data_IF_380387415167
#
_entry.id   IF_380387415167
#
_cell.length_a   1.000
_cell.length_b   1.000
_cell.length_c   1.000
_cell.angle_alpha   90.00
_cell.angle_beta   90.00
_cell.angle_gamma   90.00
#
_symmetry.space_group_name_H-M   'P 1'
#
loop_
_entity.id
_entity.type
_entity.pdbx_description
1 polymer ?
#
# COMPACT_ATOMS: atom_id res chain seq x y z
N UNK A 1 21.32 8.40 -3.89
CA UNK A 1 20.77 7.05 -3.58
C UNK A 1 20.27 6.95 -1.71
N UNK A 2 19.43 7.32 -1.21
CA UNK A 2 19.79 6.87 -0.06
C UNK A 2 19.85 5.12 0.79
N UNK A 3 21.01 5.18 0.74
CA UNK A 3 21.45 3.85 1.08
C UNK A 3 20.21 3.45 1.82
N UNK A 4 19.43 2.83 2.11
CA UNK A 4 18.53 1.82 2.97
C UNK A 4 19.58 0.68 3.68
N UNK A 5 19.60 0.00 4.75
CA UNK A 5 19.90 -1.20 5.11
C UNK A 5 18.85 -2.29 4.86
N UNK A 6 17.60 -1.97 5.25
CA UNK A 6 16.57 -2.76 5.26
C UNK A 6 15.64 -3.12 4.18
N UNK A 7 15.69 -1.59 3.15
CA UNK A 7 15.18 -1.62 1.84
C UNK A 7 15.64 -1.18 0.76
N UNK A 8 14.92 -1.56 -0.35
CA UNK A 8 15.08 -1.20 -1.56
C UNK A 8 14.21 -0.29 -2.52
N UNK A 9 14.51 1.01 -2.46
CA UNK A 9 13.54 2.01 -3.36
C UNK A 9 14.16 1.83 -4.84
N UNK A 10 13.27 1.31 -5.81
CA UNK A 10 13.43 1.49 -6.98
C UNK A 10 13.00 2.44 -8.05
N UNK A 11 13.40 3.67 -8.67
CA UNK A 11 12.41 4.05 -9.62
C UNK A 11 12.47 3.60 -10.91
N UNK A 12 11.52 3.40 -11.53
CA UNK A 12 11.42 3.21 -12.91
C UNK A 12 11.31 4.41 -14.13
N UNK A 13 11.90 4.27 -15.42
CA UNK A 13 12.12 5.42 -15.89
C UNK A 13 10.49 5.64 -16.79
N UNK A 14 9.57 4.32 -16.19
CA UNK A 14 7.89 4.88 -16.65
C UNK A 14 7.14 5.81 -16.15
N UNK A 15 7.96 6.03 -14.77
CA UNK A 15 7.27 7.05 -14.01
C UNK A 15 6.38 6.47 -12.50
N UNK A 16 7.31 5.35 -12.12
CA UNK A 16 6.85 4.79 -11.16
C UNK A 16 7.60 4.07 -9.74
N UNK A 17 7.76 3.84 -8.57
CA UNK A 17 8.67 3.38 -7.84
C UNK A 17 8.38 1.95 -7.32
N UNK A 18 9.06 1.19 -6.95
CA UNK A 18 8.88 0.10 -6.19
C UNK A 18 9.75 0.01 -4.67
N UNK A 19 9.24 0.17 -3.45
CA UNK A 19 9.64 0.08 -2.88
C UNK A 19 9.49 -1.90 -1.89
N UNK A 20 10.72 -1.91 -1.78
CA UNK A 20 11.19 -3.60 -1.41
C UNK A 20 11.57 -3.27 -0.11
N UNK A 21 10.63 -4.09 0.57
CA UNK A 21 11.10 -5.24 2.20
C UNK A 21 12.21 -5.63 1.71
N UNK A 22 13.57 -5.66 2.53
CA UNK A 22 14.84 -6.15 1.52
C UNK A 22 15.07 -6.46 3.19
N UNK A 23 14.66 -7.50 3.89
CA UNK A 23 15.82 -8.39 5.08
C UNK A 23 15.14 -9.43 4.42
N UNK A 24 15.55 -10.19 3.49
CA UNK A 24 15.03 -11.53 2.78
C UNK A 24 15.66 -12.55 4.00
N UNK A 25 16.73 -12.57 4.70
CA UNK A 25 17.42 -13.55 5.65
C UNK A 25 16.70 -13.71 6.90
N UNK A 26 15.37 -12.61 7.09
CA UNK A 26 15.24 -12.35 8.35
C UNK A 26 13.30 -12.51 7.85
N UNK A 27 13.09 -13.12 6.65
CA UNK A 27 11.57 -12.70 5.77
C UNK A 27 11.18 -11.36 6.28
N UNK A 28 11.70 -10.53 5.69
CA UNK A 28 11.41 -9.25 6.04
C UNK A 28 10.10 -9.00 7.26
N UNK A 29 10.96 -9.37 8.75
CA UNK A 29 10.26 -8.97 9.82
C UNK A 29 10.84 -7.99 9.96
N UNK A 30 9.93 -7.16 10.64
CA UNK A 30 9.63 -5.72 11.09
C UNK A 30 11.00 -5.85 12.31
N UNK A 31 11.72 -4.75 12.39
CA UNK A 31 12.42 -4.09 13.42
C UNK A 31 12.49 -2.18 13.51
N UNK A 32 12.28 -1.58 14.30
CA UNK A 32 12.65 -0.10 14.54
C UNK A 32 13.27 0.73 13.17
N UNK A 33 13.98 -0.09 12.96
CA UNK A 33 15.01 -0.11 12.01
C UNK A 33 13.60 0.48 10.32
N UNK A 34 13.71 -0.66 10.33
CA UNK A 34 12.81 -0.97 8.97
C UNK A 34 11.77 0.12 9.00
N UNK A 35 10.86 -0.12 10.13
CA UNK A 35 9.66 1.45 10.37
C UNK A 35 10.49 2.98 9.44
N UNK A 36 11.72 3.30 10.28
CA UNK A 36 12.04 4.53 10.06
C UNK A 36 13.01 4.76 9.07
N UNK A 37 13.01 3.22 8.43
CA UNK A 37 13.90 3.54 7.07
C UNK A 37 12.30 3.35 6.06
N UNK A 38 10.95 2.87 6.19
CA UNK A 38 9.98 2.97 5.41
C UNK A 38 9.56 4.61 5.57
N UNK A 39 9.36 5.16 6.57
CA UNK A 39 8.58 6.03 6.85
C UNK A 39 9.30 7.24 5.86
N UNK A 40 11.04 7.13 6.23
CA UNK A 40 11.91 8.50 4.64
C UNK A 40 11.31 7.84 3.55
N UNK A 41 11.78 6.74 3.18
CA UNK A 41 11.55 6.40 2.04
C UNK A 41 9.94 6.51 1.58
N UNK A 42 8.99 6.66 2.08
CA UNK A 42 7.85 7.11 1.33
C UNK A 42 8.06 8.89 1.39
N UNK A 43 8.79 9.78 2.70
CA UNK A 43 8.85 11.02 2.30
C UNK A 43 9.71 11.22 0.62
N UNK A 44 10.95 10.31 0.35
CA UNK A 44 11.32 10.93 -1.04
C UNK A 44 10.40 10.23 -1.68
N UNK A 45 9.32 9.29 -1.61
CA UNK A 45 8.15 9.35 -2.80
C UNK A 45 7.14 9.95 -2.83
N UNK A 46 7.35 10.41 -1.63
CA UNK A 46 6.10 12.19 -1.66
C UNK A 46 6.34 13.16 -2.41
N UNK A 47 7.60 13.41 -2.31
CA UNK A 47 8.56 14.69 -2.69
C UNK A 47 8.87 14.40 -4.50
N UNK A 48 8.68 13.26 -4.99
CA UNK A 48 9.37 12.77 -6.07
C UNK A 48 7.86 12.74 -7.21
N UNK A 49 7.93 14.20 -7.33
CA UNK A 49 6.26 14.51 -8.58
C UNK A 49 6.80 13.75 -9.93
N UNK A 50 7.66 13.36 -9.91
CA UNK A 50 7.87 12.59 -11.42
C UNK A 50 7.22 11.43 -11.20
N UNK A 51 7.15 10.67 -9.82
CA UNK A 51 6.17 9.12 -9.56
C UNK A 51 4.67 9.32 -9.57
N UNK A 52 3.92 8.54 -10.78
CA UNK A 52 2.86 8.17 -11.03
C UNK A 52 1.86 7.30 -9.80
N UNK A 53 2.88 6.41 -9.21
CA UNK A 53 2.20 5.74 -8.23
C UNK A 53 3.53 4.76 -7.76
N UNK A 54 2.93 4.43 -6.48
CA UNK A 54 4.11 2.77 -5.94
C UNK A 54 3.51 1.73 -6.09
N UNK A 55 4.81 0.52 -6.23
CA UNK A 55 4.59 -0.51 -5.55
C UNK A 55 4.95 -1.27 -4.31
N UNK A 56 4.54 -1.46 -3.24
CA UNK A 56 4.74 -1.88 -2.54
C UNK A 56 5.09 -3.98 -2.08
N UNK A 57 6.37 -4.37 -2.23
CA UNK A 57 6.41 -5.54 -2.06
C UNK A 57 7.55 -5.85 -1.70
N UNK A 58 8.01 -7.53 -1.44
CA UNK A 58 8.81 -7.79 -0.50
C UNK A 58 9.97 -8.82 -1.46
N UNK A 59 11.17 -8.96 -0.90
CA UNK A 59 12.27 -9.82 -1.46
C UNK A 59 12.53 -11.53 -0.96
N UNK A 60 12.80 -12.00 -1.78
CA UNK A 60 12.92 -13.27 -0.90
C UNK A 60 11.49 -14.45 -0.88
N UNK A 61 11.11 -14.80 -0.41
CA UNK A 61 9.91 -16.00 -0.35
C UNK A 61 8.43 -15.34 1.00
N UNK A 62 9.08 -14.57 0.82
CA UNK A 62 8.07 -14.04 1.67
C UNK A 62 7.61 -11.96 1.95
N UNK A 63 6.33 -11.62 1.81
CA UNK A 63 6.39 -10.39 2.15
C UNK A 63 6.83 -10.07 3.24
N UNK A 64 6.29 -10.59 4.03
CA UNK A 64 7.15 -9.95 5.64
C UNK A 64 6.65 -10.85 6.63
N UNK A 65 7.05 -11.50 7.30
CA UNK A 65 6.80 -12.71 8.90
C UNK A 65 6.22 -12.27 9.79
N UNK A 66 6.38 -11.04 9.90
CA UNK A 66 5.85 -10.49 11.07
C UNK A 66 7.07 -9.55 12.00
N UNK A 67 7.17 -9.63 13.49
CA UNK A 67 8.14 -8.53 14.32
C UNK A 67 9.05 -9.66 13.78
N UNK A 68 10.31 -8.90 14.25
CA UNK A 68 11.78 -9.50 14.60
C UNK A 68 12.13 -9.88 16.18
N UNK A 69 12.82 -11.27 16.00
CA UNK A 69 12.66 -11.58 17.34
C UNK A 69 13.84 -10.78 18.10
N UNK A 70 14.58 -10.29 18.17
CA UNK A 70 15.30 -9.74 18.86
C UNK A 70 14.49 -8.41 19.31
N UNK A 71 13.75 -7.76 18.10
CA UNK A 71 13.03 -6.72 18.60
C UNK A 71 11.91 -6.75 19.32
N UNK A 72 11.42 -8.01 19.10
CA UNK A 72 10.33 -8.52 20.52
C UNK A 72 10.85 -8.59 21.57
N UNK A 73 11.98 -9.59 22.21
CA UNK A 73 12.90 -9.78 23.05
C UNK A 73 13.30 -7.96 23.91
N UNK A 74 13.56 -7.06 23.10
CA UNK A 74 13.86 -5.71 23.15
C UNK A 74 12.43 -5.05 24.02
N UNK A 75 11.57 -5.35 23.49
CA UNK A 75 10.09 -4.84 23.75
C UNK A 75 9.91 -5.02 24.76
N UNK A 76 9.94 -6.68 25.23
CA UNK A 76 9.86 -6.83 26.57
C UNK A 76 9.80 -6.31 27.75
N UNK A 77 11.31 -5.45 27.62
CA UNK A 77 12.00 -4.97 28.87
C UNK A 77 11.54 -3.48 28.69
N UNK A 78 10.39 -3.22 27.36
CA UNK A 78 10.49 -1.48 27.96
C UNK A 78 8.99 -1.37 28.86
N UNK A 79 9.46 0.25 29.53
CA UNK A 79 8.33 0.34 30.09
C UNK A 79 7.54 1.41 29.36
N UNK A 80 5.85 1.53 29.80
CA UNK A 80 4.88 1.96 28.80
C UNK A 80 5.37 2.81 28.27
N UNK A 81 6.11 4.29 28.30
CA UNK A 81 6.16 5.28 28.08
C UNK A 81 7.28 4.80 26.47
N UNK A 82 8.28 4.37 26.50
CA UNK A 82 8.91 3.96 25.40
C UNK A 82 8.22 2.81 24.94
N UNK A 83 7.81 1.88 25.11
CA UNK A 83 6.89 1.32 24.14
C UNK A 83 5.47 2.16 23.33
N UNK A 84 5.14 3.24 24.20
CA UNK A 84 3.86 4.02 23.33
C UNK A 84 4.83 5.01 22.37
N UNK A 85 6.31 5.20 22.46
CA UNK A 85 7.04 5.54 20.98
C UNK A 85 7.65 4.82 20.23
N UNK A 86 7.69 3.73 20.23
CA UNK A 86 7.55 2.39 19.65
C UNK A 86 6.14 2.58 18.29
N UNK A 87 5.13 2.61 19.52
CA UNK A 87 4.10 2.16 18.41
C UNK A 87 3.54 3.88 17.83
N UNK A 88 3.92 4.57 18.25
CA UNK A 88 3.64 6.12 17.33
C UNK A 88 4.29 5.87 16.12
N UNK A 89 5.97 5.33 15.98
CA UNK A 89 6.43 5.36 14.93
C UNK A 89 5.81 4.66 13.97
N UNK A 90 5.42 3.31 14.59
CA UNK A 90 4.45 2.40 13.84
C UNK A 90 3.41 2.99 13.29
N UNK A 91 2.70 3.69 13.92
CA UNK A 91 1.60 4.79 13.56
C UNK A 91 1.66 5.83 12.40
N UNK A 92 2.55 6.35 12.76
CA UNK A 92 3.40 7.54 11.68
C UNK A 92 3.36 7.12 10.39
N UNK A 93 4.32 5.43 10.56
CA UNK A 93 4.24 4.45 8.84
C UNK A 93 3.02 4.29 8.31
N UNK A 94 2.09 4.03 8.85
CA UNK A 94 0.91 3.29 8.36
C UNK A 94 0.13 4.70 8.25
N UNK A 95 0.14 5.52 8.95
CA UNK A 95 -1.16 6.80 8.31
C UNK A 95 -0.21 7.12 7.26
N UNK A 96 1.22 7.32 6.78
CA UNK A 96 2.48 8.11 6.00
C UNK A 96 1.62 7.51 4.59
N UNK A 97 1.54 6.09 4.88
CA UNK A 97 1.19 5.03 3.69
C UNK A 97 -0.06 5.35 3.26
N UNK A 98 -1.38 5.45 3.82
CA UNK A 98 -2.46 5.56 3.70
C UNK A 98 -2.70 6.96 3.09
N UNK A 99 -2.19 8.03 3.95
CA UNK A 99 -2.46 9.03 3.05
C UNK A 99 -1.11 9.73 1.83
N UNK A 100 -0.11 8.77 1.75
CA UNK A 100 0.01 8.58 0.31
C UNK A 100 -0.26 9.45 -0.44
N UNK A 101 0.04 10.74 -1.58
CA UNK A 101 -0.64 11.67 -2.43
C UNK A 101 -1.25 10.64 -3.46
N UNK A 102 -0.21 9.66 -3.93
CA UNK A 102 -0.04 9.07 -5.03
C UNK A 102 -0.95 7.45 -4.72
N UNK A 103 -1.34 6.95 -5.88
CA UNK A 103 -1.88 5.43 -5.74
C UNK A 103 -1.03 4.53 -5.76
N UNK A 104 -1.12 3.29 -4.21
CA UNK A 104 -0.11 2.12 -4.11
C UNK A 104 -0.89 1.31 -4.40
N UNK A 105 0.04 -0.04 -4.69
CA UNK A 105 -0.16 -0.90 -5.17
C UNK A 105 0.99 -2.09 -3.54
N UNK A 106 -0.18 -2.81 -2.98
CA UNK A 106 0.58 -3.99 -2.83
C UNK A 106 0.46 -5.15 -3.47
N UNK A 107 1.83 -5.74 -3.58
CA UNK A 107 1.95 -7.15 -4.27
C UNK A 107 2.76 -8.26 -3.06
N UNK A 108 1.94 -9.35 -2.93
CA UNK A 108 1.75 -9.90 -1.70
C UNK A 108 2.32 -11.62 -1.85
N UNK A 109 3.90 -12.07 -1.85
CA UNK A 109 3.59 -13.13 -1.62
C UNK A 109 4.11 -14.12 -0.26
N UNK A 110 3.85 -15.34 -0.40
CA UNK A 110 4.37 -16.50 1.11
C UNK A 110 3.72 -15.55 2.24
N UNK A 111 4.62 -15.30 3.35
CA UNK A 111 3.97 -15.10 4.62
C UNK A 111 3.64 -13.41 4.50
N UNK A 112 2.49 -12.79 4.79
CA UNK A 112 2.23 -11.50 5.17
C UNK A 112 1.43 -11.75 6.73
N UNK A 113 2.23 -11.41 7.89
CA UNK A 113 1.83 -12.07 9.56
C UNK A 113 1.96 -9.89 10.37
N UNK A 114 0.86 -9.71 10.82
CA UNK A 114 1.18 -8.34 11.68
C UNK A 114 1.06 -7.34 11.42
N UNK A 115 2.39 -6.70 11.48
CA UNK A 115 2.24 -5.24 10.83
C UNK A 115 2.60 -5.12 9.03
N UNK A 116 2.67 -6.45 8.55
CA UNK A 116 2.55 -7.02 7.17
C UNK A 116 0.66 -6.53 7.33
N UNK A 117 -0.22 -6.74 7.44
CA UNK A 117 -1.47 -6.57 7.11
C UNK A 117 -2.15 -5.65 6.71
N UNK A 118 -0.83 -4.40 8.44
CA UNK A 118 -1.23 -2.95 8.34
C UNK A 118 -0.91 -2.47 7.35
N UNK A 119 0.12 -2.58 6.65
CA UNK A 119 1.28 -2.16 4.99
C UNK A 119 0.01 -2.27 3.71
N UNK A 120 -0.47 -3.57 4.40
CA UNK A 120 -1.36 -4.12 2.85
C UNK A 120 -2.77 -3.20 2.74
N UNK A 121 -3.30 -3.38 4.07
CA UNK A 121 -4.23 -2.48 4.56
C UNK A 121 -4.27 -0.83 4.42
N UNK A 122 -2.97 -0.39 4.19
CA UNK A 122 -2.82 1.06 4.13
C UNK A 122 -2.28 1.44 2.38
N UNK A 123 -2.07 0.33 1.87
CA UNK A 123 -2.12 0.70 0.11
C UNK A 123 -3.75 0.36 -0.16
N UNK A 124 -3.63 1.49 -1.33
CA UNK A 124 -4.96 1.73 -2.17
C UNK A 124 -5.82 0.48 -2.97
N UNK A 125 -4.80 -0.51 -3.59
CA UNK A 125 -4.51 -1.59 -4.12
C UNK A 125 -3.75 -3.01 -3.25
N UNK A 126 -4.57 -3.99 -3.13
CA UNK A 126 -3.47 -5.52 -2.89
C UNK A 126 -3.43 -6.40 -3.70
N UNK A 127 -2.73 -6.93 -4.24
CA UNK A 127 -3.07 -8.39 -5.42
C UNK A 127 -1.29 -9.54 -4.55
N UNK A 128 -1.87 -10.86 -4.75
CA UNK A 128 -1.28 -11.41 -3.98
C UNK A 128 -1.16 -12.98 -4.69
N UNK A 129 -0.39 -13.79 -4.26
CA UNK A 129 -0.68 -15.28 -4.64
C UNK A 129 -1.92 -15.93 -3.88
N UNK A 130 -1.93 -16.62 -4.48
CA UNK A 130 -3.09 -17.56 -4.20
C UNK A 130 -2.51 -18.59 -2.51
N UNK A 131 -1.69 -18.98 -3.05
CA UNK A 131 -1.05 -19.23 -1.85
C UNK A 131 -0.40 -18.69 -0.55
N UNK A 132 -0.32 -17.30 -0.57
CA UNK A 132 0.05 -16.13 0.31
C UNK A 132 -0.73 -16.73 1.84
N UNK A 133 -0.14 -16.57 2.87
CA UNK A 133 -0.44 -17.14 3.97
C UNK A 133 -0.88 -15.42 4.89
N UNK A 134 -1.56 -15.53 5.33
CA UNK A 134 -2.08 -14.60 6.33
C UNK A 134 -2.61 -14.69 7.61
N UNK A 135 -1.57 -13.67 8.79
CA UNK A 135 -2.38 -13.87 10.38
C UNK A 135 -2.45 -12.67 10.73
N UNK A 136 -3.21 -12.56 11.77
CA UNK A 136 -3.11 -11.71 12.67
C UNK A 136 -2.81 -12.80 14.19
N UNK A 137 -1.58 -12.37 14.27
CA UNK A 137 -1.23 -13.49 15.47
C UNK A 137 -0.79 -12.96 17.35
N UNK A 138 -0.95 -12.00 16.77
CA UNK A 138 -0.41 -10.67 18.23
C UNK A 138 -1.49 -11.74 19.58
N UNK A 139 -2.65 -11.99 19.08
CA UNK A 139 -3.21 -12.46 20.98
C UNK A 139 -2.87 -13.39 21.23
N UNK A 140 -2.06 -14.48 20.82
CA UNK A 140 -1.37 -15.78 20.73
C UNK A 140 -0.21 -15.19 22.15
N UNK A 141 0.33 -14.01 21.88
CA UNK A 141 1.31 -13.93 22.69
C UNK A 141 1.00 -12.92 23.52
N UNK A 142 -0.46 -12.61 24.11
CA UNK A 142 -0.96 -12.13 24.91
C UNK A 142 -0.61 -10.19 24.71
N UNK A 143 -0.70 -9.85 23.38
CA UNK A 143 -1.15 -8.57 22.27
C UNK A 143 -1.97 -8.67 21.70
N UNK A 144 -2.41 -7.42 21.21
CA UNK A 144 -3.31 -6.53 20.53
C UNK A 144 -2.38 -6.34 19.11
N UNK A 145 -3.81 -6.38 17.78
CA UNK A 145 -2.77 -5.60 16.63
C UNK A 145 -3.29 -3.88 16.62
N UNK A 146 -2.84 -4.00 17.61
CA UNK A 146 -3.54 -2.02 18.14
C UNK A 146 -3.44 -1.06 16.44
N UNK A 147 -2.20 -0.69 16.56
CA UNK A 147 -1.69 0.21 15.79
C UNK A 147 -2.53 0.19 14.00
N UNK A 148 -2.60 -1.42 13.53
CA UNK A 148 -2.92 -1.69 12.27
C UNK A 148 -4.54 -1.81 12.35
N UNK A 149 -5.09 -1.51 13.51
CA UNK A 149 -6.43 -2.18 13.65
C UNK A 149 -7.69 -1.38 12.43
N UNK A 150 -7.49 -0.28 12.66
CA UNK A 150 -8.55 1.02 11.90
C UNK A 150 -7.98 0.88 10.36
N UNK A 151 -6.94 0.32 9.94
CA UNK A 151 -6.90 0.28 8.34
C UNK A 151 -7.25 -1.40 7.85
N UNK A 152 -6.95 -2.57 8.81
CA UNK A 152 -7.15 -3.98 8.93
C UNK A 152 -8.88 -3.92 8.68
N UNK A 153 -9.63 -3.26 9.58
CA UNK A 153 -11.27 -3.08 9.89
C UNK A 153 -11.32 -2.16 8.31
N UNK A 154 -10.95 -1.56 8.06
CA UNK A 154 -11.68 -0.77 6.52
C UNK A 154 -11.04 -1.28 5.41
N UNK A 155 -10.19 -2.07 5.21
CA UNK A 155 -10.10 -3.18 4.20
C UNK A 155 -10.97 -4.27 4.08
N UNK A 156 -10.98 -5.32 5.28
CA UNK A 156 -11.85 -6.81 5.47
C UNK A 156 -13.52 -6.58 5.99
N UNK A 157 -13.63 -5.30 6.77
CA UNK A 157 -14.88 -5.46 7.79
C UNK A 157 -14.58 -5.63 8.79
N UNK A 158 -15.26 -5.12 9.83
CA UNK A 158 -15.09 -5.65 11.43
C UNK A 158 -15.09 -7.31 11.57
N UNK A 159 -16.50 -7.86 11.38
CA UNK A 159 -16.71 -9.00 11.28
C UNK A 159 -15.48 -9.90 11.09
N UNK A 160 -15.14 -9.77 9.98
CA UNK A 160 -13.62 -10.55 8.98
C UNK A 160 -12.28 -10.23 9.67
N UNK A 161 -12.29 -9.10 10.73
CA UNK A 161 -11.24 -8.90 11.25
C UNK A 161 -10.96 -9.15 12.84
N UNK A 162 -12.52 -8.76 13.25
CA UNK A 162 -12.39 -9.61 14.43
C UNK A 162 -12.41 -11.26 14.99
N UNK A 163 -12.62 -11.92 13.55
CA UNK A 163 -12.54 -13.61 13.59
C UNK A 163 -11.23 -13.51 13.83
N UNK A 164 -10.47 -12.97 12.81
CA UNK A 164 -9.45 -13.63 12.57
C UNK A 164 -7.81 -12.96 13.56
N UNK A 165 -8.48 -11.41 14.47
CA UNK A 165 -7.50 -11.23 15.26
C UNK A 165 -7.78 -12.12 16.79
N UNK A 166 -8.92 -12.40 16.80
CA UNK A 166 -9.42 -13.14 18.14
C UNK A 166 -8.86 -14.65 17.73
N UNK A 167 -9.23 -15.34 16.39
CA UNK A 167 -8.89 -16.77 16.57
C UNK A 167 -7.11 -16.76 16.07
N UNK A 168 -6.84 -15.83 15.96
CA UNK A 168 -4.55 -15.88 15.34
C UNK A 168 -4.93 -16.68 14.29
N UNK A 169 -6.35 -17.17 13.47
CA UNK A 169 -5.99 -18.31 12.54
C UNK A 169 -5.40 -17.82 11.05
N UNK A 170 -4.74 -19.10 10.04
CA UNK A 170 -4.43 -18.93 9.03
C UNK A 170 -5.21 -18.65 7.66
N UNK A 171 -4.99 -17.77 6.92
CA UNK A 171 -6.16 -17.36 5.83
C UNK A 171 -4.74 -17.43 4.70
N UNK A 172 -5.92 -17.84 3.17
CA UNK A 172 -5.17 -18.19 1.99
C UNK A 172 -5.13 -16.78 1.32
N UNK A 173 -4.43 -16.74 0.30
CA UNK A 173 -4.25 -15.52 -0.51
C UNK A 173 -6.13 -15.63 -1.56
N UNK A 174 -6.82 -16.51 -1.79
CA UNK A 174 -7.95 -16.40 -2.28
C UNK A 174 -8.62 -16.34 -1.67
N UNK A 175 -8.70 -16.93 -0.18
CA UNK A 175 -9.58 -15.85 1.03
C UNK A 175 -9.59 -14.91 1.18
N UNK A 176 -8.02 -13.94 1.28
CA UNK A 176 -7.81 -13.07 1.48
C UNK A 176 -8.30 -11.77 0.36
N UNK A 177 -8.63 -12.38 -0.65
CA UNK A 177 -9.49 -11.76 -2.23
C UNK A 177 -10.81 -11.46 -1.89
N UNK A 178 -11.72 -12.77 -1.76
CA UNK A 178 -12.94 -13.13 -0.72
C UNK A 178 -13.24 -11.86 0.25
N UNK A 179 -12.72 -11.65 0.94
CA UNK A 179 -12.42 -10.70 2.30
C UNK A 179 -12.16 -9.55 1.93
N UNK A 180 -12.11 -9.07 0.40
CA UNK A 180 -11.57 -7.72 0.22
C UNK A 180 -10.20 -7.23 0.36
N UNK A 181 -9.13 -7.90 1.66
CA UNK A 181 -7.78 -7.53 1.52
C UNK A 181 -6.80 -7.23 0.50
N UNK A 182 -7.14 -8.48 -0.37
CA UNK A 182 -6.60 -8.63 -2.01
C UNK A 182 -8.10 -8.12 -2.92
N UNK A 183 -7.52 -7.30 -3.77
CA UNK A 183 -8.41 -7.03 -5.19
C UNK A 183 -8.43 -8.31 -5.61
N UNK A 184 -7.26 -8.97 -6.05
CA UNK A 184 -6.88 -9.99 -7.16
C UNK A 184 -5.92 -10.97 -6.26
N UNK A 185 -6.09 -12.44 -6.70
CA UNK A 185 -4.95 -13.43 -6.44
C UNK A 185 -4.83 -14.65 -7.50
N UNK A 186 -3.55 -14.42 -7.63
CA UNK A 186 -3.47 -15.49 -8.67
C UNK A 186 -2.26 -17.09 -8.38
N UNK A 187 -1.94 -17.27 -9.25
CA UNK A 187 -0.94 -18.67 -8.57
C UNK A 187 0.44 -17.85 -8.99
N UNK A 188 1.13 -18.33 -7.79
CA UNK A 188 2.36 -17.88 -7.13
C UNK A 188 3.78 -17.60 -9.03
N UNK A 189 3.54 -18.96 -9.39
CA UNK A 189 3.77 -18.46 -10.79
C UNK A 189 3.54 -17.53 -11.98
N UNK A 190 2.18 -16.80 -12.12
CA UNK A 190 2.00 -16.19 -12.87
C UNK A 190 1.97 -14.22 -12.20
N UNK A 191 1.69 -14.67 -10.66
CA UNK A 191 2.32 -13.01 -10.16
C UNK A 191 2.83 -12.42 -10.33
N UNK A 192 4.18 -12.14 -11.09
CA UNK A 192 4.98 -11.21 -11.52
C UNK A 192 4.30 -10.89 -13.16
N UNK A 193 3.44 -11.86 -13.71
CA UNK A 193 2.85 -11.13 -14.78
C UNK A 193 1.54 -10.52 -14.94
N UNK A 194 1.14 -10.80 -13.54
CA UNK A 194 -0.37 -10.49 -13.19
C UNK A 194 0.14 -8.51 -12.90
N UNK A 195 1.17 -8.69 -12.14
CA UNK A 195 1.83 -7.04 -11.38
C UNK A 195 2.27 -6.42 -12.85
N UNK A 196 2.70 -7.05 -13.76
CA UNK A 196 3.06 -5.93 -15.29
C UNK A 196 1.93 -5.40 -15.68
N UNK A 197 1.06 -6.44 -15.86
CA UNK A 197 -0.42 -5.73 -16.21
C UNK A 197 -1.53 -4.78 -15.17
N UNK A 198 -0.96 -4.49 -14.12
CA UNK A 198 -1.97 -3.55 -13.25
C UNK A 198 -0.64 -2.56 -13.53
N UNK A 199 0.73 -2.68 -13.44
CA UNK A 199 1.40 -1.41 -14.07
C UNK A 199 0.85 -0.90 -15.83
N UNK A 200 1.13 -1.71 -16.32
CA UNK A 200 0.73 -1.35 -17.80
C UNK A 200 -0.83 -0.66 -17.40
N UNK A 201 -2.06 -1.31 -16.80
CA UNK A 201 -2.93 -0.54 -16.78
C UNK A 201 -2.68 1.10 -16.30
N UNK A 202 -2.23 1.02 -14.98
CA UNK A 202 -2.11 2.48 -14.59
C UNK A 202 -0.98 3.12 -15.25
N UNK A 203 -0.02 2.95 -15.64
CA UNK A 203 0.66 3.72 -16.76
C UNK A 203 -0.65 4.00 -18.14
N UNK A 204 -1.77 3.69 -17.89
CA UNK A 204 -2.21 4.40 -19.27
C UNK A 204 -2.81 5.84 -18.89
N UNK A 205 -3.26 6.09 -17.13
CA UNK A 205 -3.54 6.91 -16.60
C UNK A 205 -3.02 8.74 -16.43
N UNK A 206 -3.92 9.52 -16.53
CA UNK A 206 -3.20 10.79 -16.30
C UNK A 206 -2.91 10.84 -14.40
N UNK A 207 -1.72 11.01 -14.57
CA UNK A 207 -0.78 11.32 -12.85
C UNK A 207 -1.68 12.23 -12.04
N UNK A 208 -2.42 13.18 -12.76
CA UNK A 208 -3.05 14.17 -11.77
C UNK A 208 -4.09 13.70 -11.55
N UNK A 209 -5.16 12.64 -12.32
CA UNK A 209 -6.31 12.43 -12.70
C UNK A 209 -6.31 11.29 -11.58
N UNK A 210 -5.26 10.41 -11.18
CA UNK A 210 -5.74 8.94 -10.71
C UNK A 210 -5.11 9.67 -9.10
N UNK A 211 -4.08 11.01 -8.60
CA UNK A 211 -4.42 11.57 -7.27
C UNK A 211 -5.53 12.47 -7.34
N UNK A 212 -6.25 13.43 -7.92
CA UNK A 212 -7.65 13.55 -7.49
C UNK A 212 -8.63 12.48 -7.29
N UNK A 213 -8.44 11.30 -7.88
CA UNK A 213 -9.83 10.55 -7.49
C UNK A 213 -9.53 9.69 -6.68
N UNK A 214 -7.93 9.69 -6.15
CA UNK A 214 -7.74 8.83 -4.60
C UNK A 214 -8.02 10.03 -3.75
N UNK A 215 -7.79 11.21 -3.95
CA UNK A 215 -8.50 12.48 -2.59
C UNK A 215 -10.12 12.53 -2.61
N UNK A 216 -10.43 12.10 -3.82
CA UNK A 216 -11.93 11.84 -3.74
C UNK A 216 -12.44 10.94 -3.11
N UNK A 217 -12.14 10.07 -3.67
CA UNK A 217 -12.60 8.20 -3.01
C UNK A 217 -12.74 8.14 -1.59
N UNK A 218 -11.74 9.39 -1.05
CA UNK A 218 -11.21 9.33 0.34
C UNK A 218 -11.97 9.98 0.87
N UNK A 219 -12.61 10.92 0.41
CA UNK A 219 -13.70 12.07 1.04
C UNK A 219 -14.71 11.49 1.41
N UNK A 220 -15.24 10.81 0.30
CA UNK A 220 -16.63 10.00 -0.28
C UNK A 220 -16.83 9.01 0.39
N UNK A 221 -15.59 7.90 1.12
CA UNK A 221 -15.80 6.90 1.88
C UNK A 221 -16.62 6.51 3.11
N UNK A 222 -17.09 7.72 3.46
CA UNK A 222 -17.86 7.48 4.71
C UNK A 222 -19.49 7.12 3.87
N UNK A 223 -19.85 7.36 2.69
CA UNK A 223 -20.90 6.88 2.38
C UNK A 223 -22.20 8.09 2.62
N UNK A 224 -21.83 9.06 3.30
CA UNK A 224 -22.85 10.09 3.70
C UNK A 224 -23.29 11.33 2.30
N UNK A 225 -24.18 10.96 1.78
CA UNK A 225 -24.57 11.77 0.78
C UNK A 225 -24.87 13.70 1.40
N UNK A 226 -24.00 14.29 2.02
CA UNK A 226 -24.35 15.91 2.31
C UNK A 226 -24.00 16.36 1.01
N UNK A 227 -24.94 17.83 1.09
CA UNK A 227 -25.05 18.67 0.66
C UNK A 227 -23.24 19.15 0.85
N UNK A 228 -22.18 19.19 1.60
CA UNK A 228 -21.41 19.58 1.40
C UNK A 228 -20.58 18.78 0.56
N UNK A 229 -20.56 17.68 0.70
CA UNK A 229 -20.19 16.30 -0.35
C UNK A 229 -20.15 16.65 -1.48
N UNK A 230 -21.46 16.79 -2.26
CA UNK A 230 -22.21 16.93 -2.92
C UNK A 230 -21.38 18.41 -3.73
N UNK A 231 -20.98 19.37 -2.95
CA UNK A 231 -20.47 20.15 -3.58
C UNK A 231 -19.07 19.91 -3.55
N UNK A 232 -18.06 19.26 -2.75
CA UNK A 232 -16.62 18.63 -2.48
C UNK A 232 -16.64 18.06 -4.59
N UNK A 233 -17.57 16.73 -4.65
CA UNK A 233 -17.56 16.44 -5.89
C UNK A 233 -17.70 17.24 -7.08
N UNK A 234 -18.46 17.90 -7.28
CA UNK A 234 -18.81 18.86 -8.40
C UNK A 234 -17.61 19.71 -8.40
N UNK A 235 -16.72 20.33 -7.85
CA UNK A 235 -15.73 21.14 -7.25
C UNK A 235 -14.40 20.25 -7.96
N UNK A 236 -14.18 18.96 -7.32
CA UNK A 236 -13.13 18.42 -8.22
C UNK A 236 -13.54 17.60 -9.23
N UNK A 237 -14.40 17.74 -10.06
CA UNK A 237 -14.47 17.35 -10.77
C UNK A 237 -14.21 18.58 -12.34
N UNK A 238 -14.88 19.81 -12.01
CA UNK A 238 -14.60 21.24 -12.87
C UNK A 238 -13.53 21.74 -12.77
N UNK A 239 -12.41 21.34 -11.58
CA UNK A 239 -10.89 21.18 -11.21
C UNK A 239 -10.40 20.45 -11.77
N UNK A 240 -10.36 19.41 -12.33
CA UNK A 240 -9.82 18.14 -12.77
C UNK A 240 -9.60 18.54 -14.30
N UNK A 241 -11.46 18.97 -14.90
CA UNK A 241 -11.28 19.14 -16.29
C UNK A 241 -10.64 20.08 -16.44
N UNK A 242 -10.49 21.14 -15.82
CA UNK A 242 -9.42 22.50 -16.64
C UNK A 242 -7.86 22.42 -16.22
N UNK A 243 -7.90 21.18 -15.71
CA UNK A 243 -6.25 21.42 -15.60
C UNK A 243 -5.53 20.58 -17.34
N UNK A 244 -4.14 20.88 -16.52
CA UNK A 244 -3.36 20.80 -18.44
C UNK A 244 -3.49 19.25 -18.82
N UNK A 245 -3.65 18.21 -17.87
CA UNK A 245 -3.45 17.11 -18.20
C UNK A 245 -5.30 16.69 -18.94
N UNK A 246 -6.37 17.11 -18.01
CA UNK A 246 -7.61 17.55 -18.01
C UNK A 246 -8.24 17.65 -19.58
N UNK A 247 -7.63 18.49 -20.28
CA UNK A 247 -7.51 19.12 -21.33
C UNK A 247 -6.81 18.13 -22.74
N UNK A 248 -5.67 17.81 -22.00
CA UNK A 248 -5.15 17.05 -22.99
C UNK A 248 -5.49 15.83 -23.08
N UNK A 249 -6.15 15.22 -22.07
CA UNK A 249 -6.88 13.92 -22.29
C UNK A 249 -8.70 14.08 -23.14
N UNK A 250 -9.19 15.16 -23.07
CA UNK A 250 -10.69 15.48 -23.78
C UNK A 250 -10.08 15.28 -25.33
N UNK A 251 -9.10 16.24 -25.28
CA UNK A 251 -8.47 16.43 -26.74
C UNK A 251 -8.01 15.14 -27.56
N UNK A 252 -7.49 14.33 -26.72
CA UNK A 252 -6.64 13.08 -27.05
C UNK A 252 -7.65 12.07 -27.49
N UNK A 253 -8.77 12.27 -26.57
CA UNK A 253 -10.03 11.37 -26.74
C UNK A 253 -10.73 11.91 -27.92
N UNK A 254 -11.05 12.73 -27.99
CA UNK A 254 -12.10 13.37 -29.55
C UNK A 254 -11.25 13.28 -30.69
N UNK A 255 -9.60 13.78 -30.52
CA UNK A 255 -9.16 13.25 -31.58
C UNK A 255 -8.51 11.82 -32.13
N UNK A 256 -8.98 11.26 -31.06
CA UNK A 256 -8.03 9.36 -31.55
C UNK A 256 -6.63 9.07 -31.42
N UNK A 257 -6.38 9.99 -30.77
CA UNK A 257 -5.22 9.63 -30.60
C UNK A 257 -4.51 9.57 -29.11
N UNK A 258 -3.54 8.93 -28.61
CA UNK A 258 -2.85 8.72 -27.62
C UNK A 258 -2.91 9.95 -26.67
N UNK A 259 -3.10 10.31 -25.15
CA UNK A 259 -2.39 11.71 -24.62
C UNK A 259 -1.01 11.49 -24.43
N UNK A 260 -0.41 12.27 -23.93
CA UNK A 260 0.87 12.54 -24.21
C UNK A 260 1.48 11.67 -22.73
N UNK A 261 1.02 11.67 -21.72
CA UNK A 261 1.35 10.72 -20.46
C UNK A 261 1.21 9.03 -20.92
N UNK A 262 1.07 9.32 -22.27
CA UNK A 262 0.97 7.75 -23.24
C UNK A 262 1.84 7.38 -23.74
N UNK A 263 2.60 8.49 -24.32
CA UNK A 263 3.59 8.90 -25.09
C UNK A 263 5.19 8.81 -24.83
N UNK A 264 5.46 7.03 -25.43
CA UNK A 264 6.82 6.77 -24.95
C UNK A 264 7.43 7.87 -25.42
N UNK A 265 8.57 8.79 -25.17
CA UNK A 265 9.69 9.32 -26.12
C UNK A 265 10.21 8.16 -27.08
N UNK A 266 10.61 8.61 -28.27
CA UNK A 266 11.28 7.04 -29.34
C UNK A 266 12.54 6.82 -28.81
N UNK A 267 12.75 5.57 -28.50
CA UNK A 267 13.76 4.63 -27.86
C UNK A 267 15.06 5.07 -29.20
N UNK A 268 15.17 6.62 -29.24
CA UNK A 268 16.63 6.67 -29.69
C UNK A 268 17.91 5.60 -29.35
#
# INVERSE_FOLDING_TARGET
MSDFNTLELITDSRGFATLWLNREAKNNAFNAQMIRELIIALDHVQADASLRFLLLRGRGKHFSAGADLAWMQQSAELDYHTNLDDARELAELMYNLAKLKIPSLAVVQGAAYGGALGLISCCDMAIGADDAQFCLSEVRIGLAPAVISPFVVQAIGERAARRYALTAERFGGQRARELGLLAESYPASELDTHVEQWVSNLLQNSPAAMRASKDLLREVGNGALTPALRRYCENAIARIRVSAEGQEGLRAFLQKRPPSWQAQEPRS
#
